data_IF_309392552659
#
_entry.id   IF_309392552659
#
_cell.length_a   1.000
_cell.length_b   1.000
_cell.length_c   1.000
_cell.angle_alpha   90.00
_cell.angle_beta   90.00
_cell.angle_gamma   90.00
#
_symmetry.space_group_name_H-M   'P 1'
#
loop_
_entity.id
_entity.type
_entity.pdbx_description
1 polymer ?
#
# COMPACT_ATOMS: atom_id res chain seq x y z
N UNK A 1 -36.43 58.58 30.51
CA UNK A 1 -37.14 57.40 29.00
C UNK A 1 -36.62 57.50 27.80
N UNK A 2 -36.27 56.29 26.91
CA UNK A 2 -35.79 55.54 27.74
C UNK A 2 -34.55 54.94 26.67
N UNK A 3 -34.03 53.52 27.27
CA UNK A 3 -32.95 52.44 26.73
C UNK A 3 -32.20 52.55 26.02
N UNK A 4 -30.46 52.07 25.77
CA UNK A 4 -30.75 50.42 25.24
C UNK A 4 -29.42 50.19 26.10
N UNK A 5 -29.41 48.48 26.60
CA UNK A 5 -28.62 48.07 26.56
C UNK A 5 -27.33 48.03 26.58
N UNK A 6 -26.73 47.13 27.76
CA UNK A 6 -26.23 45.71 27.93
C UNK A 6 -25.25 44.95 26.97
N UNK A 7 -23.95 44.97 27.59
CA UNK A 7 -23.29 43.60 27.30
C UNK A 7 -21.88 43.20 26.29
N UNK A 8 -20.98 42.55 26.74
CA UNK A 8 -19.95 41.58 26.60
C UNK A 8 -19.14 41.97 25.23
N UNK A 9 -18.14 41.57 25.02
CA UNK A 9 -17.61 40.01 25.53
C UNK A 9 -15.64 40.95 25.70
N UNK A 10 -15.42 39.82 26.46
CA UNK A 10 -14.43 38.78 27.09
C UNK A 10 -13.10 38.97 26.14
N UNK A 11 -12.18 38.48 26.73
CA UNK A 11 -10.46 38.88 26.39
C UNK A 11 -10.49 37.07 25.29
N UNK A 12 -9.74 37.69 24.09
CA UNK A 12 -9.00 37.00 22.85
C UNK A 12 -7.87 36.35 23.00
N UNK A 13 -8.20 34.75 24.08
CA UNK A 13 -6.83 33.87 23.71
C UNK A 13 -6.51 34.23 22.76
N UNK A 14 -4.67 34.24 22.44
CA UNK A 14 -4.03 33.71 21.54
C UNK A 14 -3.92 32.30 21.04
N UNK A 15 -4.82 31.75 20.37
CA UNK A 15 -4.37 30.45 19.91
C UNK A 15 -3.19 30.53 19.01
N UNK A 16 -1.91 29.75 19.48
CA UNK A 16 -0.27 29.30 18.72
C UNK A 16 -1.59 28.10 17.57
N UNK A 17 -0.82 28.29 16.49
CA UNK A 17 -1.33 27.39 15.38
C UNK A 17 -0.20 26.19 15.32
N UNK A 18 -1.13 24.95 14.86
CA UNK A 18 -0.38 24.14 14.16
C UNK A 18 -0.48 24.32 12.39
N UNK A 19 0.52 24.98 11.71
CA UNK A 19 0.68 24.53 10.36
C UNK A 19 1.47 23.49 10.39
N UNK A 20 0.36 22.46 9.92
CA UNK A 20 0.67 21.45 8.84
C UNK A 20 1.06 21.78 7.36
N UNK A 21 2.66 21.23 7.92
CA UNK A 21 3.32 21.41 6.38
C UNK A 21 2.58 20.26 5.98
N UNK A 22 1.74 20.55 4.72
CA UNK A 22 1.99 19.86 3.55
C UNK A 22 3.31 19.52 2.34
N UNK A 23 3.96 18.56 2.90
CA UNK A 23 4.80 18.00 1.83
C UNK A 23 4.26 18.05 0.36
N UNK A 24 4.02 18.99 -0.48
CA UNK A 24 4.24 19.12 -1.69
C UNK A 24 5.28 18.06 -1.86
N UNK A 25 5.18 16.41 -2.15
CA UNK A 25 6.30 15.90 -3.33
C UNK A 25 5.91 16.83 -4.68
N UNK A 26 7.17 17.30 -4.77
CA UNK A 26 7.45 17.45 -6.71
C UNK A 26 6.77 16.53 -7.53
N UNK A 27 5.98 17.06 -8.16
CA UNK A 27 5.73 16.06 -9.28
C UNK A 27 6.80 15.59 -10.79
N UNK A 28 7.34 14.49 -10.25
CA UNK A 28 8.45 14.28 -11.25
C UNK A 28 8.21 14.93 -12.92
N UNK A 29 8.97 15.81 -13.34
CA UNK A 29 8.46 16.10 -14.61
C UNK A 29 8.39 14.97 -15.43
N UNK A 30 7.70 14.90 -16.23
CA UNK A 30 7.39 13.54 -17.00
C UNK A 30 8.63 13.73 -18.37
N UNK A 31 8.91 12.39 -18.35
CA UNK A 31 10.09 11.99 -19.47
C UNK A 31 9.22 11.95 -21.09
N UNK A 32 9.98 12.21 -21.70
CA UNK A 32 10.09 12.10 -22.81
C UNK A 32 9.49 10.50 -23.70
N UNK A 33 8.86 10.35 -24.37
CA UNK A 33 9.09 9.12 -25.29
C UNK A 33 10.23 8.77 -25.82
N UNK A 34 11.14 7.18 -25.55
CA UNK A 34 12.38 6.63 -25.89
C UNK A 34 13.48 7.63 -24.84
N UNK A 35 12.85 8.37 -24.28
CA UNK A 35 13.73 9.09 -23.54
C UNK A 35 15.00 8.89 -22.13
N UNK A 36 15.25 9.86 -21.35
CA UNK A 36 15.37 9.56 -19.99
C UNK A 36 14.35 9.66 -19.26
N UNK A 37 14.07 8.44 -18.16
CA UNK A 37 13.14 8.53 -17.42
C UNK A 37 13.25 7.82 -16.18
N UNK A 38 13.12 8.25 -14.84
CA UNK A 38 13.19 8.04 -13.55
C UNK A 38 12.54 6.65 -13.36
N UNK A 39 13.33 6.20 -12.34
CA UNK A 39 12.50 4.98 -11.66
C UNK A 39 11.58 4.77 -10.84
N UNK A 40 11.11 5.99 -10.32
CA UNK A 40 9.82 6.53 -9.97
C UNK A 40 8.45 6.37 -10.63
N UNK A 41 9.20 7.05 -12.09
CA UNK A 41 8.36 7.68 -13.29
C UNK A 41 7.84 6.32 -13.74
N UNK A 42 8.54 5.35 -13.50
CA UNK A 42 8.31 4.14 -14.22
C UNK A 42 7.59 3.15 -13.59
N UNK A 43 7.51 3.43 -12.24
CA UNK A 43 6.67 2.21 -11.17
C UNK A 43 5.61 3.44 -11.31
N UNK A 44 5.39 4.26 -11.44
CA UNK A 44 4.24 5.63 -11.38
C UNK A 44 3.12 4.90 -12.63
N UNK A 45 3.81 4.87 -13.55
CA UNK A 45 3.23 3.73 -14.76
C UNK A 45 2.52 2.86 -14.65
N UNK A 46 3.77 2.15 -14.36
CA UNK A 46 3.27 0.82 -14.18
C UNK A 46 2.16 0.27 -12.87
N UNK A 47 1.52 1.25 -11.95
CA UNK A 47 0.54 1.11 -11.39
C UNK A 47 -0.82 2.33 -11.65
N UNK A 48 -0.17 2.86 -12.34
CA UNK A 48 -1.17 3.08 -13.15
C UNK A 48 -2.34 2.02 -13.41
N UNK A 49 -1.73 1.53 -14.45
CA UNK A 49 -2.36 0.60 -15.49
C UNK A 49 -2.49 -0.69 -14.27
N UNK A 50 -2.19 -1.14 -13.75
CA UNK A 50 -2.54 -1.98 -11.95
C UNK A 50 -4.28 -1.22 -11.75
N UNK A 51 -4.05 0.42 -11.51
CA UNK A 51 -5.08 1.01 -10.82
C UNK A 51 -6.25 1.02 -12.26
N UNK A 52 -5.87 0.96 -13.01
CA UNK A 52 -7.27 1.07 -14.02
C UNK A 52 -7.62 -0.40 -14.25
N UNK A 53 -6.97 -1.61 -13.81
CA UNK A 53 -7.37 -2.70 -14.23
C UNK A 53 -7.43 -2.66 -15.44
N UNK A 54 -6.68 -3.11 -16.28
CA UNK A 54 -5.90 -3.39 -17.49
C UNK A 54 -5.99 -4.62 -17.78
N UNK A 55 -7.39 -5.50 -19.20
CA UNK A 55 -6.87 -6.41 -19.12
C UNK A 55 -5.95 -7.44 -20.18
N UNK A 56 -5.59 -8.47 -19.94
CA UNK A 56 -4.20 -9.06 -20.97
C UNK A 56 -5.31 -9.04 -22.39
N UNK A 57 -4.78 -9.31 -23.62
CA UNK A 57 -4.97 -8.97 -25.07
C UNK A 57 -4.58 -9.04 -25.57
N UNK A 58 -3.98 -10.15 -26.05
CA UNK A 58 -2.81 -9.97 -27.16
C UNK A 58 -2.81 -9.23 -28.41
N UNK A 59 -4.63 -8.89 -28.86
CA UNK A 59 -5.10 -8.82 -29.89
C UNK A 59 -6.04 -7.12 -29.76
N UNK A 60 -5.12 -6.28 -29.08
CA UNK A 60 -5.72 -5.02 -28.71
C UNK A 60 -4.89 -4.25 -27.93
N UNK A 61 -5.28 -2.60 -27.64
CA UNK A 61 -3.98 -2.03 -27.46
C UNK A 61 -5.17 -1.34 -26.04
N UNK A 62 -4.49 -0.84 -25.36
CA UNK A 62 -5.26 0.11 -24.09
C UNK A 62 -4.25 1.60 -24.75
N UNK A 63 -5.54 2.12 -24.22
CA UNK A 63 -5.06 3.75 -24.36
C UNK A 63 -5.36 4.54 -23.35
N UNK A 64 -4.46 5.19 -23.08
CA UNK A 64 -4.99 6.28 -21.69
C UNK A 64 -3.74 7.44 -21.40
N UNK A 65 -4.11 8.34 -20.45
CA UNK A 65 -2.36 8.92 -20.37
C UNK A 65 -1.17 8.85 -20.44
N UNK A 66 -0.57 7.37 -20.54
CA UNK A 66 0.44 6.94 -20.73
C UNK A 66 0.78 6.98 -22.03
N UNK A 67 0.16 6.16 -23.28
CA UNK A 67 0.01 6.20 -24.47
C UNK A 67 -0.56 5.30 -25.23
N UNK A 68 -0.50 4.79 -26.34
CA UNK A 68 -0.90 3.89 -26.65
C UNK A 68 -1.01 2.15 -26.77
N UNK A 69 -0.39 1.61 -25.84
CA UNK A 69 0.27 0.05 -25.97
C UNK A 69 -0.56 -1.04 -25.62
N UNK A 70 0.25 -2.60 -26.58
CA UNK A 70 -0.44 -3.56 -26.39
C UNK A 70 -1.07 -4.21 -25.21
N UNK A 71 -2.13 -4.85 -24.89
CA UNK A 71 -2.34 -5.10 -23.51
C UNK A 71 -2.09 -6.92 -23.26
N UNK A 72 -0.55 -6.69 -23.66
CA UNK A 72 0.36 -7.97 -23.46
C UNK A 72 1.60 -7.51 -22.15
N UNK A 73 2.17 -8.68 -21.74
CA UNK A 73 3.28 -8.81 -20.76
C UNK A 73 4.02 -7.91 -21.22
N UNK A 74 4.63 -7.93 -22.44
CA UNK A 74 5.69 -7.00 -22.83
C UNK A 74 5.47 -5.42 -23.34
N UNK A 75 3.88 -5.42 -23.78
CA UNK A 75 3.32 -4.25 -23.72
C UNK A 75 3.47 -3.50 -22.83
N UNK A 76 3.11 -4.27 -21.50
CA UNK A 76 3.11 -3.74 -20.20
C UNK A 76 4.35 -2.62 -19.67
N UNK A 77 5.67 -4.06 -19.60
CA UNK A 77 6.71 -3.09 -19.55
C UNK A 77 7.35 -1.73 -20.91
N UNK A 78 6.75 -2.21 -21.62
CA UNK A 78 7.45 -0.79 -22.92
C UNK A 78 6.20 0.52 -22.73
N UNK A 79 5.42 0.19 -22.12
CA UNK A 79 4.27 1.08 -21.60
C UNK A 79 5.03 1.93 -20.11
N UNK A 80 5.31 1.05 -19.33
CA UNK A 80 5.91 1.40 -18.36
C UNK A 80 7.36 2.09 -18.36
N UNK A 81 8.24 1.75 -19.51
CA UNK A 81 9.24 2.29 -19.61
C UNK A 81 9.09 3.63 -20.77
N UNK A 82 7.97 3.75 -21.14
CA UNK A 82 7.60 5.16 -22.08
C UNK A 82 8.24 5.16 -23.59
N UNK A 83 8.47 3.50 -24.15
CA UNK A 83 8.48 3.45 -25.33
C UNK A 83 7.69 4.12 -26.40
N UNK A 84 8.53 4.50 -27.25
CA UNK A 84 7.20 4.40 -28.75
C UNK A 84 6.42 3.22 -29.22
N UNK A 85 7.11 2.43 -29.19
CA UNK A 85 5.99 1.07 -29.35
C UNK A 85 6.14 -0.22 -28.70
N UNK A 86 5.37 -0.99 -28.65
CA UNK A 86 5.18 -2.17 -28.15
C UNK A 86 5.69 -2.81 -28.52
N UNK A 87 6.76 -3.41 -27.60
CA UNK A 87 7.87 -3.89 -28.17
C UNK A 87 7.47 -5.61 -27.56
N UNK A 88 8.08 -6.27 -27.97
CA UNK A 88 8.37 -8.06 -27.72
C UNK A 88 9.59 -8.36 -26.63
N UNK A 89 8.98 -8.99 -25.91
CA UNK A 89 10.09 -9.87 -25.59
C UNK A 89 11.61 -10.04 -25.72
N UNK A 90 11.50 -10.64 -27.41
CA UNK A 90 12.30 -10.89 -28.12
C UNK A 90 13.01 -9.32 -28.65
N UNK A 91 12.61 -8.20 -28.24
CA UNK A 91 13.17 -7.21 -28.96
C UNK A 91 13.40 -6.02 -27.65
N UNK A 92 13.09 -6.54 -26.57
CA UNK A 92 13.36 -5.49 -25.46
C UNK A 92 14.90 -5.46 -24.72
N UNK A 93 15.66 -6.66 -25.04
CA UNK A 93 16.73 -6.60 -25.08
C UNK A 93 17.99 -5.14 -26.14
N UNK A 94 17.00 -5.02 -27.18
CA UNK A 94 17.60 -3.97 -27.95
C UNK A 94 17.91 -2.49 -28.00
N UNK A 95 16.70 -2.39 -26.30
CA UNK A 95 16.68 -0.94 -25.81
C UNK A 95 17.27 -0.84 -24.29
N UNK A 96 17.74 -2.14 -23.89
CA UNK A 96 18.08 -2.33 -22.55
C UNK A 96 19.29 -3.33 -22.23
N UNK A 97 19.93 -3.48 -21.06
CA UNK A 97 20.90 -3.75 -20.90
C UNK A 97 21.19 -4.94 -19.84
N UNK A 98 21.58 -6.06 -20.30
CA UNK A 98 21.58 -7.01 -19.24
C UNK A 98 22.22 -6.95 -17.78
N UNK A 99 21.75 -7.01 -16.94
CA UNK A 99 22.31 -6.89 -15.47
C UNK A 99 22.06 -8.57 -14.68
N UNK A 100 22.90 -8.20 -13.57
CA UNK A 100 22.69 -8.74 -12.57
C UNK A 100 21.55 -9.46 -11.55
N UNK A 101 21.22 -10.29 -11.00
CA UNK A 101 19.94 -10.53 -10.24
C UNK A 101 20.11 -9.55 -9.26
N UNK A 102 21.25 -9.68 -9.25
CA UNK A 102 21.77 -8.79 -7.50
C UNK A 102 21.68 -7.67 -7.47
N UNK A 103 21.63 -7.37 -8.73
CA UNK A 103 21.72 -5.33 -9.17
C UNK A 103 20.18 -5.04 -9.38
N UNK A 104 19.16 -5.31 -9.27
CA UNK A 104 18.22 -5.45 -9.90
C UNK A 104 17.41 -4.62 -8.95
N UNK A 105 16.31 -3.57 -9.30
CA UNK A 105 16.29 -2.50 -8.86
C UNK A 105 14.83 -1.85 -9.70
N UNK A 106 13.40 -1.22 -8.89
CA UNK A 106 12.34 -0.84 -8.85
C UNK A 106 12.44 -0.49 -10.51
N UNK A 107 11.63 -0.66 -11.26
CA UNK A 107 11.81 -0.95 -12.94
C UNK A 107 12.24 -1.57 -13.44
N UNK A 108 13.48 -2.50 -13.39
CA UNK A 108 14.15 -3.44 -13.76
C UNK A 108 13.29 -4.19 -14.89
N UNK A 109 13.57 -4.91 -15.42
CA UNK A 109 12.98 -6.00 -16.07
C UNK A 109 13.57 -7.69 -16.23
N UNK A 110 12.56 -8.60 -15.72
CA UNK A 110 13.00 -10.24 -16.02
C UNK A 110 12.47 -10.63 -16.97
N UNK A 111 13.14 -11.19 -17.92
CA UNK A 111 12.70 -11.26 -19.35
C UNK A 111 12.87 -13.03 -20.07
N UNK A 112 12.02 -13.49 -20.33
CA UNK A 112 12.15 -14.94 -20.95
C UNK A 112 11.74 -14.42 -22.43
N UNK A 113 12.99 -14.41 -23.06
CA UNK A 113 12.91 -13.65 -24.48
C UNK A 113 11.87 -14.72 -25.48
N UNK A 114 11.00 -15.92 -24.99
CA UNK A 114 10.34 -16.72 -25.71
C UNK A 114 8.88 -16.57 -25.33
N UNK A 115 8.57 -16.36 -24.08
CA UNK A 115 7.41 -16.94 -23.51
C UNK A 115 6.73 -15.35 -22.69
N UNK A 116 7.63 -14.64 -21.88
CA UNK A 116 7.20 -13.68 -20.58
C UNK A 116 8.04 -12.84 -19.91
N UNK A 117 7.66 -11.14 -19.61
CA UNK A 117 8.22 -10.26 -19.24
C UNK A 117 7.45 -9.88 -18.27
N UNK A 118 8.40 -9.76 -16.55
CA UNK A 118 7.67 -8.89 -15.40
C UNK A 118 8.68 -8.32 -15.38
N UNK A 119 7.70 -6.71 -14.55
CA UNK A 119 8.37 -5.38 -14.16
C UNK A 119 8.83 -5.58 -12.69
N UNK A 120 10.26 -5.58 -12.83
CA UNK A 120 10.62 -5.79 -10.66
C UNK A 120 10.25 -4.17 -10.45
N UNK A 121 9.43 -4.72 -8.86
CA UNK A 121 8.47 -3.50 -8.32
C UNK A 121 9.75 -3.09 -7.44
N UNK A 122 10.27 -3.90 -6.47
CA UNK A 122 10.85 -3.43 -5.17
C UNK A 122 11.49 -5.21 -4.71
N UNK A 123 12.62 -5.04 -3.79
CA UNK A 123 12.84 -6.27 -2.66
C UNK A 123 12.14 -6.36 -1.72
N UNK A 124 11.90 -7.17 -1.09
CA UNK A 124 10.77 -7.37 0.56
C UNK A 124 12.44 -8.02 0.99
N UNK A 125 13.06 -8.52 0.58
CA UNK A 125 14.23 -9.28 0.92
C UNK A 125 15.41 -10.00 -0.11
N UNK A 126 16.33 -8.76 -0.23
CA UNK A 126 17.33 -9.50 -1.12
C UNK A 126 18.10 -10.21 -1.24
N UNK A 127 18.41 -10.11 -0.03
CA UNK A 127 19.31 -12.02 0.80
C UNK A 127 18.15 -13.40 0.89
N UNK A 128 17.27 -12.91 0.97
CA UNK A 128 16.51 -13.98 0.77
C UNK A 128 15.70 -14.51 -0.79
N UNK A 129 16.08 -13.45 -1.41
CA UNK A 129 15.36 -13.03 -3.32
C UNK A 129 14.65 -13.01 -3.27
N UNK A 130 13.66 -12.49 -2.04
CA UNK A 130 11.71 -12.20 -2.59
C UNK A 130 11.56 -11.00 -2.81
N UNK A 131 10.88 -10.39 -3.91
CA UNK A 131 10.89 -9.06 -4.40
C UNK A 131 9.02 -9.32 -4.93
N UNK A 132 8.82 -7.74 -4.78
CA UNK A 132 7.51 -7.40 -5.83
C UNK A 132 7.81 -7.25 -7.13
N UNK A 133 6.60 -7.40 -8.05
CA UNK A 133 6.52 -7.18 -9.28
C UNK A 133 5.72 -7.25 -9.71
N UNK A 134 5.37 -6.24 -10.51
CA UNK A 134 4.28 -5.90 -11.79
C UNK A 134 3.90 -6.78 -12.95
N UNK A 135 2.76 -7.44 -13.23
CA UNK A 135 2.78 -7.82 -14.03
C UNK A 135 1.48 -8.36 -15.25
N UNK A 136 1.26 -7.94 -16.11
CA UNK A 136 -0.08 -8.68 -17.13
C UNK A 136 0.17 -9.80 -17.64
N UNK A 137 -0.05 -10.60 -17.29
CA UNK A 137 0.05 -12.50 -17.25
C UNK A 137 -0.47 -13.17 -18.23
N UNK A 138 -1.81 -12.89 -17.75
CA UNK A 138 -2.77 -13.98 -19.18
C UNK A 138 -4.25 -13.55 -18.74
N UNK A 139 -5.17 -13.41 -20.03
CA UNK A 139 -6.77 -13.06 -20.07
C UNK A 139 -7.19 -14.02 -18.63
N UNK A 140 -6.93 -14.31 -17.82
CA UNK A 140 -7.68 -14.80 -16.54
C UNK A 140 -7.48 -14.04 -15.44
N UNK A 141 -6.98 -12.99 -15.11
CA UNK A 141 -6.55 -12.18 -14.22
C UNK A 141 -6.26 -10.60 -15.10
N UNK A 142 -6.70 -9.63 -14.36
CA UNK A 142 -6.17 -8.30 -14.84
C UNK A 142 -4.87 -8.16 -14.16
N UNK A 143 -4.09 -7.31 -14.80
CA UNK A 143 -2.61 -6.27 -14.63
C UNK A 143 -2.59 -6.37 -13.05
N UNK A 144 -1.27 -7.08 -12.29
CA UNK A 144 -1.55 -6.91 -10.76
C UNK A 144 -0.05 -6.74 -10.32
N UNK A 145 0.03 -6.30 -8.96
CA UNK A 145 1.34 -6.35 -8.54
C UNK A 145 0.94 -7.80 -7.29
N UNK A 146 2.39 -8.50 -7.79
CA UNK A 146 2.79 -10.23 -6.90
C UNK A 146 3.76 -10.31 -6.67
N UNK A 147 4.22 -11.18 -5.70
CA UNK A 147 5.21 -11.81 -5.00
C UNK A 147 6.09 -12.38 -6.07
N UNK A 148 7.51 -12.67 -5.99
CA UNK A 148 8.31 -13.56 -6.29
C UNK A 148 9.40 -13.79 -5.52
N UNK A 149 10.19 -15.56 -5.78
CA UNK A 149 11.30 -15.77 -5.71
C UNK A 149 12.41 -15.75 -6.06
N UNK A 150 13.37 -15.27 -6.44
CA UNK A 150 14.56 -16.18 -7.52
C UNK A 150 15.21 -16.98 -7.16
N UNK A 151 14.76 -17.94 -5.89
CA UNK A 151 15.17 -18.84 -5.30
C UNK A 151 14.21 -19.92 -6.24
N UNK A 152 13.29 -19.93 -6.05
CA UNK A 152 12.27 -20.61 -6.37
C UNK A 152 12.48 -21.23 -7.48
N UNK A 153 11.86 -22.54 -8.30
CA UNK A 153 11.61 -23.62 -8.98
C UNK A 153 11.27 -22.78 -10.27
N UNK A 154 10.20 -21.99 -9.86
CA UNK A 154 9.31 -21.42 -10.76
C UNK A 154 8.92 -19.72 -10.60
N UNK A 155 8.61 -18.67 -11.56
CA UNK A 155 8.72 -17.42 -11.24
C UNK A 155 7.12 -17.28 -12.42
N UNK A 156 6.19 -16.04 -11.96
CA UNK A 156 5.34 -16.10 -12.95
C UNK A 156 4.84 -17.29 -13.67
N UNK A 157 4.71 -18.35 -13.18
CA UNK A 157 4.59 -19.90 -13.66
C UNK A 157 5.46 -20.17 -15.21
N UNK A 158 7.18 -19.77 -15.12
CA UNK A 158 7.86 -20.20 -15.88
C UNK A 158 8.70 -20.65 -15.21
N UNK A 159 10.14 -21.15 -15.43
CA UNK A 159 11.32 -21.82 -15.02
C UNK A 159 12.18 -20.26 -14.52
N UNK A 160 12.16 -20.20 -13.53
CA UNK A 160 12.73 -18.73 -12.52
C UNK A 160 14.14 -18.76 -13.69
N UNK A 161 15.20 -20.11 -13.90
CA UNK A 161 16.19 -19.98 -14.46
C UNK A 161 15.86 -19.28 -16.07
N UNK A 162 14.93 -19.24 -16.71
CA UNK A 162 14.87 -18.54 -18.25
C UNK A 162 14.34 -17.08 -17.97
N UNK A 163 14.56 -16.76 -17.23
CA UNK A 163 14.43 -14.95 -16.64
C UNK A 163 15.63 -14.36 -16.87
N UNK A 164 15.70 -13.81 -17.78
CA UNK A 164 17.21 -13.00 -17.93
C UNK A 164 17.21 -10.92 -17.02
N UNK A 165 17.46 -10.86 -16.08
CA UNK A 165 17.13 -9.00 -15.63
C UNK A 165 17.78 -8.14 -16.87
N UNK A 166 16.80 -7.56 -17.35
CA UNK A 166 17.15 -6.14 -18.05
C UNK A 166 17.21 -5.06 -17.46
N UNK A 167 17.50 -3.71 -17.37
CA UNK A 167 17.70 -2.25 -17.30
C UNK A 167 17.73 -1.55 -18.63
N UNK A 168 16.14 -0.92 -18.68
CA UNK A 168 16.53 -0.44 -19.89
C UNK A 168 17.34 1.04 -19.75
N UNK A 169 17.95 1.30 -21.06
CA UNK A 169 18.93 2.00 -21.08
C UNK A 169 18.90 3.50 -20.67
N UNK A 170 17.64 4.25 -20.87
CA UNK A 170 17.40 5.60 -20.88
C UNK A 170 16.96 5.67 -19.12
N UNK A 171 17.37 4.81 -18.07
CA UNK A 171 16.64 4.86 -16.93
C UNK A 171 17.52 5.19 -16.09
N UNK A 172 17.01 6.50 -15.56
CA UNK A 172 17.72 7.34 -14.54
C UNK A 172 17.26 7.33 -12.69
N UNK A 173 17.95 7.77 -12.03
CA UNK A 173 17.86 7.65 -10.39
C UNK A 173 18.36 6.49 -10.38
N UNK A 174 18.98 6.23 -8.58
CA UNK A 174 18.90 5.29 -8.14
C UNK A 174 17.50 4.94 -7.01
N UNK A 175 17.34 3.71 -7.07
CA UNK A 175 16.03 3.45 -6.07
C UNK A 175 16.36 4.54 -4.93
N UNK A 176 15.19 5.23 -4.46
CA UNK A 176 14.85 5.68 -3.07
C UNK A 176 14.23 4.54 -2.71
N UNK A 177 14.57 4.15 -1.90
CA UNK A 177 13.77 2.80 -1.18
C UNK A 177 12.93 3.79 -0.12
N UNK A 178 11.90 4.39 -0.55
CA UNK A 178 10.73 4.93 0.07
C UNK A 178 11.12 3.81 1.23
N UNK A 179 10.56 4.05 2.24
CA UNK A 179 10.21 2.68 3.18
C UNK A 179 8.62 2.90 3.19
N UNK A 180 8.41 1.28 3.34
CA UNK A 180 7.15 1.29 3.17
C UNK A 180 6.07 2.45 4.43
N UNK A 181 4.96 2.55 4.23
CA UNK A 181 4.72 3.52 5.11
C UNK A 181 4.18 3.48 6.19
N UNK A 182 4.76 3.49 7.29
CA UNK A 182 4.78 2.97 8.48
C UNK A 182 2.82 2.80 8.54
N UNK A 183 2.78 1.14 9.49
CA UNK A 183 1.12 0.79 9.29
C UNK A 183 0.51 2.18 10.04
N UNK A 184 -0.66 2.71 9.73
CA UNK A 184 -1.36 3.66 10.66
C UNK A 184 -1.39 3.80 11.97
N UNK A 185 -1.12 4.18 12.72
CA UNK A 185 -1.32 3.93 14.28
C UNK A 185 -2.58 3.26 14.43
N UNK A 186 -2.93 2.27 14.91
CA UNK A 186 -4.13 1.36 15.40
C UNK A 186 -4.84 2.59 16.19
N UNK A 187 -6.23 2.77 15.75
CA UNK A 187 -7.13 3.80 16.62
C UNK A 187 -7.09 3.29 17.84
N UNK A 188 -6.85 4.42 18.79
CA UNK A 188 -6.76 4.02 20.17
C UNK A 188 -8.37 3.70 20.58
N UNK A 189 -7.88 2.65 21.57
CA UNK A 189 -9.37 2.24 21.47
C UNK A 189 -9.92 3.51 22.85
N UNK A 190 -11.83 3.29 21.79
CA UNK A 190 -12.44 4.55 22.60
C UNK A 190 -12.81 4.58 24.02
N UNK A 191 -12.68 5.78 24.81
CA UNK A 191 -12.69 5.73 25.92
C UNK A 191 -13.89 4.79 26.54
N UNK A 192 -13.63 4.29 27.56
CA UNK A 192 -14.96 3.61 28.07
C UNK A 192 -16.05 4.10 28.48
N UNK A 193 -17.48 3.86 28.75
CA UNK A 193 -18.33 5.11 28.71
C UNK A 193 -18.04 5.23 30.00
N UNK A 194 -18.53 5.92 30.85
CA UNK A 194 -18.17 6.82 32.21
C UNK A 194 -19.78 5.96 33.29
N UNK A 195 -19.26 5.35 34.31
CA UNK A 195 -19.84 4.40 35.30
C UNK A 195 -21.21 5.40 34.95
N UNK A 196 -22.62 5.42 35.00
CA UNK A 196 -23.63 5.94 35.54
C UNK A 196 -23.33 6.22 36.81
N UNK A 197 -23.56 7.41 37.61
CA UNK A 197 -23.41 7.22 39.24
C UNK A 197 -24.32 6.58 39.89
N UNK A 198 -23.90 6.16 41.14
CA UNK A 198 -25.16 5.57 42.01
C UNK A 198 -26.10 5.82 41.79
N UNK A 199 -27.18 5.91 42.62
CA UNK A 199 -28.41 6.45 42.92
C UNK A 199 -27.79 6.82 44.63
N UNK A 200 -27.88 8.11 45.33
CA UNK A 200 -27.56 8.81 46.21
C UNK A 200 -28.55 7.77 47.53
N UNK A 201 -27.79 6.93 48.75
CA UNK A 201 -29.10 6.21 49.74
C UNK A 201 -30.07 7.34 50.87
N UNK A 202 -31.02 6.72 49.95
CA UNK A 202 -31.84 7.55 51.42
C UNK A 202 -31.80 7.44 52.79
N UNK A 203 -31.62 8.33 53.02
CA UNK A 203 -31.18 8.03 54.83
C UNK A 203 -32.93 8.84 54.65
N UNK A 204 -33.52 7.77 55.57
CA UNK A 204 -34.60 7.60 56.43
C UNK A 204 -34.77 7.04 57.33
N UNK A 205 -34.87 7.50 58.02
CA UNK A 205 -34.39 6.84 59.55
C UNK A 205 -35.81 6.25 60.72
N UNK A 206 -35.99 5.19 61.29
CA UNK A 206 -36.63 5.16 62.77
C UNK A 206 -37.66 4.18 63.12
N UNK A 207 -36.90 2.94 63.68
CA UNK A 207 -38.32 3.07 64.87
C UNK A 207 -38.57 1.11 64.70
N UNK A 208 -38.18 0.51 65.67
CA UNK A 208 -38.67 -0.79 65.93
C UNK A 208 -37.76 -1.43 66.37
N UNK A 209 -37.61 -1.38 67.85
CA UNK A 209 -37.07 -2.79 68.26
C UNK A 209 -38.37 -4.12 68.21
N UNK A 210 -37.34 -5.44 68.75
CA UNK A 210 -37.93 -6.39 68.97
C UNK A 210 -37.22 -7.84 68.44
N UNK A 211 -36.69 -8.61 69.58
CA UNK A 211 -36.51 -9.74 69.99
C UNK A 211 -35.37 -10.75 68.93
N UNK A 212 -33.96 -11.54 69.29
CA UNK A 212 -33.44 -12.34 69.28
C UNK A 212 -34.38 -14.15 69.58
N UNK A 213 -33.68 -15.38 68.97
CA UNK A 213 -32.64 -15.59 69.02
C UNK A 213 -32.26 -16.94 68.11
N UNK A 214 -31.12 -17.08 67.79
CA UNK A 214 -30.71 -18.81 67.10
C UNK A 214 -31.30 -19.67 66.59
N UNK A 215 -30.80 -20.49 65.58
CA UNK A 215 -30.37 -21.51 65.25
C UNK A 215 -29.87 -22.33 63.74
N UNK A 216 -28.91 -22.79 63.64
CA UNK A 216 -28.42 -24.02 62.99
C UNK A 216 -28.06 -23.52 61.34
N UNK A 217 -26.98 -23.51 60.49
CA UNK A 217 -26.13 -24.65 60.66
C UNK A 217 -26.58 -25.81 59.19
N UNK A 218 -25.30 -25.54 58.59
CA UNK A 218 -24.80 -26.10 57.57
C UNK A 218 -25.01 -25.41 55.95
N UNK A 219 -23.58 -25.05 55.49
CA UNK A 219 -22.95 -25.81 54.69
C UNK A 219 -23.86 -26.02 53.51
N UNK A 220 -23.14 -25.58 52.08
CA UNK A 220 -22.30 -26.02 51.74
C UNK A 220 -21.12 -25.04 50.68
N UNK A 221 -20.05 -25.17 50.17
CA UNK A 221 -18.68 -24.24 49.45
C UNK A 221 -18.28 -25.03 48.43
N UNK A 222 -18.20 -24.47 47.57
CA UNK A 222 -17.38 -24.59 46.15
C UNK A 222 -17.17 -25.84 45.53
N UNK A 223 -16.96 -25.44 44.11
CA UNK A 223 -16.26 -25.68 43.09
C UNK A 223 -16.74 -25.29 41.70
N UNK A 224 -16.39 -24.51 40.98
CA UNK A 224 -15.01 -24.51 40.16
C UNK A 224 -15.01 -25.09 39.20
N UNK A 225 -14.28 -24.52 37.98
CA UNK A 225 -13.78 -24.66 36.53
C UNK A 225 -15.22 -25.30 35.36
N UNK A 226 -15.30 -24.79 34.23
CA UNK A 226 -14.47 -24.35 33.22
C UNK A 226 -14.64 -23.13 32.75
#
# INVERSE_FOLDING_TARGET
MPSHRLTRWSAGLLGAGAASLLLVTPAHAASSVDGSISRDEVIQRAQSWVSEGVPYNQGANYSDSNGSYREDCSGYVSMAWHLSDSLVTQTLPSVSTQISSSDLQPGDALDYTDEHVILFGNWIDQSAGTFNYYSEQNSRVLTNEYQGDLNASSLAGWPTSYYTPLRYNQITGTATTTPAPAPAPTPAPAPAPTPTPAPAPTTGGTGGTGQQPSHHGHGWSWSRWW
#
